data_IF_974832713578
#
_entry.id   IF_974832713578
#
_cell.length_a   1.000
_cell.length_b   1.000
_cell.length_c   1.000
_cell.angle_alpha   90.00
_cell.angle_beta   90.00
_cell.angle_gamma   90.00
#
_symmetry.space_group_name_H-M   'P 1'
#
loop_
_entity.id
_entity.type
_entity.pdbx_description
1 polymer ?
#
# COMPACT_ATOMS: atom_id res chain seq x y z
N UNK A 1 -24.28 -2.31 -3.62
CA UNK A 1 -23.55 -1.80 -4.37
C UNK A 1 -23.53 0.31 -4.13
N UNK A 2 -25.06 0.55 -3.45
CA UNK A 2 -24.98 2.14 -2.56
C UNK A 2 -24.43 2.51 -1.56
N UNK A 3 -24.23 1.24 -0.83
CA UNK A 3 -23.53 1.45 0.63
C UNK A 3 -21.77 1.96 0.78
N UNK A 4 -21.09 1.40 0.10
CA UNK A 4 -19.61 2.00 -0.23
C UNK A 4 -19.62 3.30 -0.31
N UNK A 5 -19.79 3.89 -1.41
CA UNK A 5 -19.98 5.21 -1.81
C UNK A 5 -21.33 6.57 -1.66
N UNK A 6 -21.67 6.06 -0.35
CA UNK A 6 -22.63 7.31 0.38
C UNK A 6 -21.76 8.06 1.48
N UNK A 7 -20.29 8.16 0.95
CA UNK A 7 -19.30 9.32 1.24
C UNK A 7 -19.46 10.45 0.82
N UNK A 8 -19.83 11.79 1.27
CA UNK A 8 -20.08 13.11 0.71
C UNK A 8 -18.73 13.60 0.09
N UNK A 9 -18.08 12.91 0.13
CA UNK A 9 -16.40 13.16 -0.19
C UNK A 9 -16.61 12.62 -1.71
N UNK A 10 -17.37 11.82 -1.80
CA UNK A 10 -17.13 11.47 -3.68
C UNK A 10 -18.26 12.17 -4.44
N UNK A 11 -18.87 13.23 -3.73
CA UNK A 11 -19.75 14.10 -4.61
C UNK A 11 -18.58 14.98 -5.55
N UNK A 12 -19.27 15.17 -6.79
CA UNK A 12 -18.62 15.77 -7.96
C UNK A 12 -17.28 16.58 -8.31
N UNK A 13 -16.91 16.62 -7.04
CA UNK A 13 -15.39 17.37 -7.16
C UNK A 13 -14.79 16.54 -7.14
N UNK A 14 -14.75 15.29 -6.73
CA UNK A 14 -13.36 14.20 -6.66
C UNK A 14 -13.29 13.89 -8.24
N UNK A 15 -13.87 14.23 -9.02
CA UNK A 15 -13.56 13.88 -11.11
C UNK A 15 -12.08 14.98 -11.18
N UNK A 16 -12.32 15.63 -10.18
CA UNK A 16 -11.58 17.11 -10.91
C UNK A 16 -9.84 16.76 -10.20
N UNK A 17 -9.81 15.34 -9.70
CA UNK A 17 -8.23 15.40 -9.40
C UNK A 17 -8.03 13.87 -9.59
N UNK A 18 -7.51 13.40 -10.38
CA UNK A 18 -6.61 12.11 -10.91
C UNK A 18 -6.23 11.15 -9.17
N UNK A 19 -7.25 10.24 -9.23
CA UNK A 19 -7.25 8.84 -8.28
C UNK A 19 -6.39 8.08 -8.95
N UNK A 20 -4.82 7.78 -8.40
CA UNK A 20 -4.07 6.81 -8.40
C UNK A 20 -3.95 5.28 -8.26
N UNK A 21 -4.57 5.50 -7.13
CA UNK A 21 -4.50 3.61 -6.61
C UNK A 21 -5.70 3.95 -5.03
N UNK A 22 -6.92 2.70 -5.30
CA UNK A 22 -7.56 2.51 -4.24
C UNK A 22 -7.55 1.72 -3.68
N UNK A 23 -7.43 2.30 -2.12
CA UNK A 23 -6.77 1.49 -1.18
C UNK A 23 -7.90 0.19 -0.60
N UNK A 24 -8.48 -0.88 -0.17
CA UNK A 24 -9.39 -1.46 -0.08
C UNK A 24 -8.85 -1.79 1.75
N UNK A 25 -8.69 -0.66 2.52
CA UNK A 25 -8.01 -0.51 4.29
C UNK A 25 -9.61 -1.41 4.96
N UNK A 26 -10.91 -1.45 4.11
CA UNK A 26 -12.21 -1.73 4.65
C UNK A 26 -12.68 -3.57 4.70
N UNK A 27 -11.35 -3.63 4.05
CA UNK A 27 -11.19 -5.36 3.25
C UNK A 27 -9.82 -6.24 4.58
N UNK A 28 -9.61 -5.57 5.27
CA UNK A 28 -8.51 -6.44 6.50
C UNK A 28 -9.57 -7.60 7.46
N UNK A 29 -9.57 -8.73 6.99
CA UNK A 29 -10.59 -9.46 7.65
C UNK A 29 -9.96 -10.95 7.47
N UNK A 30 -10.40 -11.61 8.30
CA UNK A 30 -9.87 -13.18 7.93
C UNK A 30 -10.38 -13.93 6.93
N UNK A 31 -11.32 -13.57 6.60
CA UNK A 31 -12.45 -14.02 5.52
C UNK A 31 -11.49 -14.18 4.14
N UNK A 32 -10.62 -13.02 4.27
CA UNK A 32 -10.15 -12.96 2.93
C UNK A 32 -9.22 -14.00 2.08
N UNK A 33 -9.14 -14.96 3.06
CA UNK A 33 -8.77 -16.59 2.26
C UNK A 33 -9.50 -17.14 1.86
N UNK A 34 -10.76 -16.85 2.12
CA UNK A 34 -12.12 -17.95 1.48
C UNK A 34 -12.85 -17.17 0.18
N UNK A 35 -12.44 -17.99 -0.77
CA UNK A 35 -12.91 -17.67 -2.44
C UNK A 35 -14.52 -16.51 -2.66
N UNK A 36 -15.49 -17.18 -1.72
CA UNK A 36 -16.28 -16.35 -1.56
C UNK A 36 -16.67 -15.09 -1.49
N UNK A 37 -15.44 -14.69 -0.26
CA UNK A 37 -15.36 -13.08 0.51
C UNK A 37 -14.54 -12.52 -0.42
N UNK A 38 -13.84 -13.17 -0.83
CA UNK A 38 -13.31 -12.08 -2.26
C UNK A 38 -13.84 -11.60 -3.31
N UNK A 39 -14.47 -12.54 -3.69
CA UNK A 39 -15.59 -12.54 -4.87
C UNK A 39 -16.23 -11.38 -4.30
N UNK A 40 -17.05 -11.18 -3.48
CA UNK A 40 -17.83 -10.63 -2.55
C UNK A 40 -17.61 -9.20 -2.17
N UNK A 41 -16.08 -8.97 -1.82
CA UNK A 41 -15.48 -7.77 -1.37
C UNK A 41 -14.37 -7.13 -2.12
N UNK A 42 -13.84 -7.68 -3.19
CA UNK A 42 -12.31 -7.41 -3.66
C UNK A 42 -13.03 -7.32 -5.10
N UNK A 43 -13.76 -7.96 -5.70
CA UNK A 43 -13.84 -8.28 -7.37
C UNK A 43 -15.38 -6.89 -7.15
N UNK A 44 -15.99 -5.82 -6.45
CA UNK A 44 -16.81 -4.83 -6.69
C UNK A 44 -15.91 -3.79 -6.35
N UNK A 45 -15.06 -3.83 -5.71
CA UNK A 45 -13.96 -2.64 -6.01
C UNK A 45 -12.63 -2.84 -7.00
N UNK A 46 -12.59 -3.39 -7.41
CA UNK A 46 -11.99 -3.47 -8.68
C UNK A 46 -13.13 -3.15 -9.98
N UNK A 47 -14.11 -3.75 -10.02
CA UNK A 47 -15.03 -3.02 -10.82
C UNK A 47 -15.11 -1.71 -10.90
N UNK A 48 -15.17 -1.18 -9.67
CA UNK A 48 -15.20 0.65 -9.38
C UNK A 48 -14.05 0.79 -9.82
N UNK A 49 -12.57 0.38 -10.05
CA UNK A 49 -11.70 1.40 -10.16
C UNK A 49 -11.60 1.31 -12.14
N UNK A 50 -12.50 0.25 -12.51
CA UNK A 50 -12.29 0.12 -14.21
C UNK A 50 -13.23 1.19 -14.20
N UNK A 51 -14.42 1.50 -13.41
CA UNK A 51 -15.24 2.25 -13.66
C UNK A 51 -14.73 4.10 -13.54
N UNK A 52 -13.90 4.25 -12.66
CA UNK A 52 -13.40 5.27 -12.39
C UNK A 52 -12.17 5.22 -12.82
N UNK A 53 -11.48 4.91 -14.21
CA UNK A 53 -10.12 4.31 -14.57
C UNK A 53 -8.92 4.74 -13.38
N UNK A 54 -9.01 3.89 -12.68
CA UNK A 54 -8.26 4.04 -11.54
C UNK A 54 -7.18 2.85 -11.87
N UNK A 55 -5.89 2.43 -12.15
CA UNK A 55 -4.79 1.65 -12.55
C UNK A 55 -4.57 0.46 -11.40
N UNK A 56 -4.83 1.29 -10.30
CA UNK A 56 -4.05 0.28 -9.03
C UNK A 56 -5.05 0.30 -7.83
N UNK A 57 -5.31 -1.09 -7.66
CA UNK A 57 -6.03 -1.18 -5.89
C UNK A 57 -5.03 -2.17 -5.12
N UNK A 58 -4.91 -1.84 -3.68
CA UNK A 58 -3.94 -1.51 -2.46
C UNK A 58 -4.81 -2.90 -1.92
N UNK A 59 -4.16 -4.12 -1.99
CA UNK A 59 -5.01 -5.00 -1.39
C UNK A 59 -3.93 -5.06 0.29
N UNK A 60 -4.10 -4.86 1.21
CA UNK A 60 -3.74 -5.05 2.70
C UNK A 60 -4.08 -5.99 3.55
N UNK A 61 -2.83 -6.72 3.77
CA UNK A 61 -2.67 -8.37 4.08
C UNK A 61 -1.92 -8.24 5.18
N UNK A 62 -2.89 -7.70 6.20
CA UNK A 62 -2.07 -7.30 7.85
C UNK A 62 -3.39 -7.72 8.94
N UNK A 63 -2.66 -7.44 9.99
CA UNK A 63 -3.49 -7.64 11.09
C UNK A 63 -4.34 -9.06 10.73
N UNK A 64 -5.83 -9.12 10.97
CA UNK A 64 -6.52 -10.36 10.59
C UNK A 64 -6.16 -11.16 9.58
N UNK A 65 -6.12 -10.53 8.45
CA UNK A 65 -5.66 -10.77 7.30
C UNK A 65 -4.44 -11.27 6.93
N UNK A 66 -3.25 -11.04 7.68
CA UNK A 66 -1.92 -11.40 7.58
C UNK A 66 -2.08 -13.00 7.73
N UNK A 67 -0.45 -13.22 6.82
CA UNK A 67 -0.45 -14.32 5.94
C UNK A 67 0.66 -14.58 6.67
N UNK A 68 0.34 -15.55 7.77
CA UNK A 68 1.13 -16.17 8.94
C UNK A 68 1.65 -17.55 8.67
N UNK A 69 0.87 -18.24 7.83
CA UNK A 69 0.79 -19.87 7.41
C UNK A 69 0.99 -19.75 5.57
N UNK A 70 1.55 -21.07 5.56
CA UNK A 70 1.46 -21.93 4.41
C UNK A 70 -0.24 -22.24 3.41
N UNK A 71 -0.99 -22.64 4.59
CA UNK A 71 -2.28 -22.40 3.80
C UNK A 71 -2.88 -20.86 3.67
N UNK A 72 -3.01 -20.00 4.21
CA UNK A 72 -2.97 -18.79 4.10
C UNK A 72 -2.12 -18.13 3.02
N UNK A 73 -1.43 -18.37 3.00
CA UNK A 73 -0.72 -18.43 1.63
C UNK A 73 -0.89 -18.75 0.40
N UNK A 74 -1.11 -20.18 0.25
CA UNK A 74 -1.56 -20.68 -0.63
C UNK A 74 -2.93 -20.32 -1.12
N UNK A 75 -4.30 -20.20 -0.06
CA UNK A 75 -5.56 -19.49 -0.55
C UNK A 75 -5.27 -18.27 -1.18
N UNK A 76 -4.64 -17.50 -0.47
CA UNK A 76 -4.71 -15.87 -0.84
C UNK A 76 -4.34 -16.27 -2.34
N UNK A 77 -2.75 -17.06 -2.68
CA UNK A 77 -2.46 -16.41 -3.94
C UNK A 77 -3.39 -17.48 -5.01
N UNK A 78 -4.22 -18.03 -4.88
CA UNK A 78 -5.50 -18.49 -5.50
C UNK A 78 -6.54 -17.36 -5.74
N UNK A 79 -6.53 -17.02 -5.05
CA UNK A 79 -7.77 -15.74 -4.87
C UNK A 79 -7.30 -14.56 -5.42
N UNK A 80 -6.02 -13.94 -5.69
CA UNK A 80 -5.61 -13.40 -6.14
C UNK A 80 -5.51 -13.20 -7.54
N UNK A 81 -4.96 -14.78 -8.20
CA UNK A 81 -4.63 -15.47 -9.15
C UNK A 81 -6.13 -15.14 -10.01
N UNK A 82 -7.26 -15.71 -9.58
CA UNK A 82 -8.29 -15.38 -10.13
C UNK A 82 -9.16 -13.87 -9.96
N UNK A 83 -8.45 -13.14 -8.99
CA UNK A 83 -8.89 -11.54 -9.15
C UNK A 83 -8.36 -10.88 -10.08
N UNK A 84 -6.14 -11.27 -10.53
CA UNK A 84 -5.57 -10.69 -12.35
C UNK A 84 -6.70 -11.26 -13.20
N UNK A 85 -6.79 -12.28 -13.23
CA UNK A 85 -7.68 -13.22 -14.30
C UNK A 85 -8.40 -12.39 -14.67
N UNK A 86 -9.77 -11.97 -13.71
CA UNK A 86 -11.03 -11.30 -14.13
C UNK A 86 -10.56 -10.10 -14.38
N UNK A 87 -9.70 -9.21 -14.19
CA UNK A 87 -9.06 -7.93 -14.32
C UNK A 87 -7.90 -7.72 -15.11
N UNK A 88 -7.33 -7.99 -16.03
CA UNK A 88 -6.60 -7.84 -16.38
C UNK A 88 -5.59 -6.65 -16.86
N UNK A 89 -6.30 -5.32 -16.63
CA UNK A 89 -5.84 -4.20 -16.89
C UNK A 89 -5.89 -3.49 -15.69
N UNK A 90 -5.76 -4.12 -14.29
CA UNK A 90 -5.79 -3.73 -13.22
C UNK A 90 -4.48 -4.25 -12.81
N UNK A 91 -3.47 -3.47 -11.79
CA UNK A 91 -2.46 -3.71 -10.99
C UNK A 91 -3.45 -4.03 -9.96
N UNK A 92 -2.90 -5.22 -9.00
CA UNK A 92 -3.21 -5.66 -7.68
C UNK A 92 -2.21 -4.92 -6.74
N UNK A 93 -1.55 -4.43 -6.01
CA UNK A 93 -0.96 -4.27 -5.35
C UNK A 93 -0.83 -4.58 -3.78
N UNK A 94 -0.06 -5.40 -3.16
CA UNK A 94 -0.23 -6.44 -2.07
C UNK A 94 0.60 -5.21 -0.93
N UNK A 95 -0.05 -5.15 0.25
CA UNK A 95 0.45 -4.31 0.90
C UNK A 95 0.75 -5.37 2.32
N UNK A 96 2.13 -5.51 2.20
CA UNK A 96 2.39 -7.37 3.75
C UNK A 96 3.21 -7.31 4.50
N UNK A 97 2.94 -7.43 6.13
CA UNK A 97 4.46 -7.26 6.67
C UNK A 97 5.29 -8.98 6.59
N UNK A 98 5.34 -9.32 5.77
CA UNK A 98 6.09 -10.18 5.28
C UNK A 98 7.85 -10.01 4.65
N UNK A 99 8.44 -11.43 5.35
CA UNK A 99 10.04 -11.54 4.55
C UNK A 99 9.71 -11.22 3.35
N UNK A 100 10.84 -11.13 2.36
CA UNK A 100 10.77 -10.95 0.73
C UNK A 100 10.77 -12.27 0.35
N UNK A 101 11.00 -13.25 0.64
CA UNK A 101 11.38 -14.39 0.22
C UNK A 101 9.59 -15.04 -0.24
N UNK A 102 8.50 -14.52 1.03
CA UNK A 102 7.19 -15.05 1.47
C UNK A 102 6.43 -14.08 0.32
N UNK A 103 6.94 -12.93 0.29
CA UNK A 103 5.86 -11.81 -0.70
C UNK A 103 6.43 -11.89 -2.11
N UNK A 104 7.30 -12.59 -2.35
CA UNK A 104 8.40 -12.73 -3.75
C UNK A 104 7.15 -13.51 -4.51
N UNK A 105 6.91 -14.72 -2.76
CA UNK A 105 6.02 -16.02 -3.92
C UNK A 105 4.85 -15.55 -4.05
N UNK A 106 4.17 -14.80 -3.79
CA UNK A 106 2.95 -14.26 -3.72
C UNK A 106 2.90 -13.55 -4.89
N UNK A 107 3.64 -12.70 -5.11
CA UNK A 107 3.54 -11.39 -6.13
C UNK A 107 4.08 -12.00 -7.32
N UNK A 108 4.94 -13.24 -7.84
CA UNK A 108 5.47 -13.87 -8.71
C UNK A 108 4.81 -14.65 -9.31
N UNK A 109 3.36 -14.80 -8.23
CA UNK A 109 2.33 -15.79 -9.15
C UNK A 109 1.34 -15.54 -10.62
N UNK A 110 1.48 -13.75 -10.29
CA UNK A 110 0.64 -13.21 -11.21
C UNK A 110 1.27 -11.87 -11.92
N UNK A 111 1.40 -11.49 -12.82
CA UNK A 111 2.34 -10.33 -13.74
C UNK A 111 1.84 -9.35 -13.14
N UNK A 112 0.30 -9.20 -12.88
CA UNK A 112 -0.37 -7.58 -12.60
C UNK A 112 -0.04 -7.61 -11.01
N UNK A 113 0.30 -8.62 -9.95
CA UNK A 113 0.68 -8.31 -8.64
C UNK A 113 1.61 -7.44 -8.00
N UNK A 114 1.83 -6.36 -7.79
CA UNK A 114 2.64 -5.82 -7.33
C UNK A 114 2.68 -5.48 -5.81
N UNK A 115 3.96 -4.32 -5.40
CA UNK A 115 3.90 -4.30 -4.08
C UNK A 115 3.52 -2.73 -4.05
N UNK A 116 2.69 -2.32 -2.57
CA UNK A 116 2.98 -1.49 -1.96
C UNK A 116 3.69 -1.75 -0.48
N UNK A 117 4.85 -0.36 -1.02
CA UNK A 117 5.94 -0.93 0.21
C UNK A 117 5.63 0.07 1.33
N UNK A 118 5.23 -0.26 2.12
CA UNK A 118 5.14 0.83 3.31
C UNK A 118 6.24 0.81 4.35
N UNK A 119 7.01 1.81 4.29
CA UNK A 119 8.32 2.33 4.84
C UNK A 119 8.12 2.11 6.85
N UNK A 120 7.15 2.61 7.31
CA UNK A 120 6.79 2.40 8.96
C UNK A 120 7.04 1.15 8.78
N UNK A 121 6.08 -0.13 8.50
CA UNK A 121 5.42 -1.15 8.43
C UNK A 121 7.06 -1.59 8.52
N UNK A 122 7.80 -1.57 7.53
CA UNK A 122 9.05 -2.00 7.49
C UNK A 122 9.96 -2.08 8.56
N UNK A 123 9.96 -0.62 8.69
CA UNK A 123 10.81 -0.22 9.86
C UNK A 123 10.48 -0.97 10.94
N UNK A 124 9.07 -0.75 11.79
CA UNK A 124 8.56 -1.60 12.72
C UNK A 124 8.76 -3.03 13.12
N UNK A 125 8.94 -3.87 11.84
CA UNK A 125 10.13 -5.47 11.34
C UNK A 125 11.24 -5.26 11.93
N UNK A 126 11.86 -4.35 12.19
CA UNK A 126 13.20 -3.99 11.78
C UNK A 126 14.27 -4.64 10.12
N UNK A 127 13.03 -4.85 9.39
CA UNK A 127 14.02 -4.78 7.96
C UNK A 127 14.77 -3.57 7.63
N UNK A 128 16.15 -4.42 7.26
CA UNK A 128 16.79 -2.96 6.49
C UNK A 128 16.52 -2.72 4.79
N UNK A 129 15.94 -1.51 4.82
CA UNK A 129 15.29 -0.69 3.71
C UNK A 129 16.18 -1.26 2.55
N UNK A 130 17.39 -0.53 2.46
CA UNK A 130 18.34 -1.01 1.23
C UNK A 130 18.10 -2.58 0.33
N UNK A 131 18.32 -2.99 1.79
CA UNK A 131 18.38 -4.35 1.24
C UNK A 131 17.03 -5.35 0.96
N UNK A 132 16.18 -4.95 1.61
CA UNK A 132 14.82 -5.26 1.41
C UNK A 132 13.90 -4.28 -0.02
N UNK A 133 14.24 -3.22 -0.50
CA UNK A 133 13.98 -2.51 -1.48
C UNK A 133 14.89 -3.39 -2.83
N UNK A 134 16.41 -3.52 -2.40
CA UNK A 134 16.76 -3.76 -3.73
C UNK A 134 15.99 -5.73 -4.27
N UNK A 135 15.60 -6.38 -3.30
CA UNK A 135 15.03 -7.41 -3.63
C UNK A 135 13.81 -7.28 -4.25
N UNK A 136 12.91 -6.48 -4.22
CA UNK A 136 11.94 -6.27 -4.54
C UNK A 136 11.27 -5.05 -5.48
N UNK A 137 12.38 -4.20 -5.92
CA UNK A 137 12.77 -3.32 -6.76
C UNK A 137 11.36 -3.10 -8.20
N UNK A 138 11.83 -4.22 -8.79
CA UNK A 138 10.77 -4.27 -10.05
C UNK A 138 9.19 -5.05 -9.85
N UNK A 139 9.22 -4.97 -8.61
CA UNK A 139 7.51 -5.19 -8.06
C UNK A 139 6.91 -3.97 -7.46
N UNK A 140 7.53 -2.96 -6.80
CA UNK A 140 7.75 -1.73 -6.39
C UNK A 140 6.95 -0.30 -7.06
N UNK A 141 5.33 -0.33 -6.80
CA UNK A 141 4.67 0.51 -7.93
C UNK A 141 3.94 1.71 -6.97
N UNK A 142 4.08 1.41 -5.81
CA UNK A 142 3.40 2.64 -4.73
C UNK A 142 4.23 2.18 -3.38
N UNK A 143 4.96 3.90 -2.87
CA UNK A 143 5.49 3.67 -1.62
C UNK A 143 4.45 4.35 -0.13
N UNK A 144 4.60 3.81 0.21
CA UNK A 144 3.42 4.09 1.48
C UNK A 144 4.31 4.84 2.35
N UNK A 145 4.73 6.36 2.52
CA UNK A 145 5.15 6.94 3.36
C UNK A 145 4.84 7.02 5.05
N UNK A 146 5.40 6.15 5.82
CA UNK A 146 4.93 6.00 7.48
C UNK A 146 5.99 6.51 8.12
N UNK A 147 6.01 6.32 9.14
CA UNK A 147 6.77 6.79 10.69
C UNK A 147 6.20 6.14 11.61
N UNK A 148 7.60 5.28 12.31
CA UNK A 148 7.19 4.19 13.08
C UNK A 148 8.34 3.66 13.95
N UNK A 149 8.07 3.86 15.26
CA UNK A 149 9.40 3.19 15.44
C UNK A 149 9.72 1.59 15.68
N UNK A 150 10.78 1.34 15.64
CA UNK A 150 11.36 -0.08 16.14
C UNK A 150 10.64 -1.27 16.98
N UNK A 151 10.63 -2.25 16.55
CA UNK A 151 9.97 -3.06 17.58
C UNK A 151 8.21 -3.59 17.28
N UNK A 152 7.89 -3.61 15.85
CA UNK A 152 6.04 -3.11 16.10
C UNK A 152 5.81 -1.72 16.76
N UNK A 153 6.49 -0.88 16.82
CA UNK A 153 6.38 0.34 17.31
C UNK A 153 5.35 1.02 16.82
N UNK A 154 4.44 1.90 17.48
CA UNK A 154 3.73 2.97 16.49
C UNK A 154 4.03 4.52 15.71
N UNK A 155 2.86 4.25 15.27
CA UNK A 155 2.97 5.52 13.67
C UNK A 155 3.72 6.94 14.72
N UNK A 156 4.32 7.40 13.96
CA UNK A 156 4.61 8.84 14.49
C UNK A 156 4.81 9.48 13.74
N UNK A 157 4.83 11.15 13.84
CA UNK A 157 4.84 12.00 12.69
C UNK A 157 6.13 12.00 11.66
N UNK A 158 5.94 12.58 10.47
CA UNK A 158 7.01 12.27 9.79
C UNK A 158 8.32 12.64 10.60
N UNK A 159 9.34 12.17 10.77
CA UNK A 159 10.47 12.65 11.10
C UNK A 159 11.02 12.60 12.88
N UNK A 160 9.92 11.40 13.44
CA UNK A 160 9.78 11.21 14.78
C UNK A 160 9.91 10.32 15.09
N UNK A 161 9.72 9.16 14.49
CA UNK A 161 10.16 7.91 14.24
C UNK A 161 11.91 7.17 14.24
N UNK A 162 11.62 6.34 13.64
CA UNK A 162 12.75 5.12 13.53
C UNK A 162 13.27 5.21 11.92
N UNK A 163 12.23 5.69 11.19
CA UNK A 163 12.30 5.29 9.53
C UNK A 163 13.64 6.33 8.90
N UNK A 164 14.14 5.63 8.23
CA UNK A 164 15.44 6.17 7.55
C UNK A 164 15.13 6.57 6.53
N UNK A 165 14.29 7.74 6.48
CA UNK A 165 13.69 8.72 5.26
C UNK A 165 14.61 8.29 4.11
N UNK A 166 15.92 9.44 4.53
CA UNK A 166 17.18 9.74 3.54
C UNK A 166 17.66 8.58 2.82
N UNK A 167 17.69 7.49 3.54
CA UNK A 167 18.18 5.71 2.97
C UNK A 167 17.08 5.32 1.86
N UNK A 168 15.76 5.40 2.53
CA UNK A 168 15.06 4.67 1.18
C UNK A 168 14.79 5.70 -0.15
N UNK A 169 15.29 7.42 0.31
CA UNK A 169 14.62 8.07 -0.85
C UNK A 169 16.10 7.76 -1.65
N UNK A 170 17.23 8.01 -1.20
CA UNK A 170 18.41 7.34 -1.80
C UNK A 170 18.66 6.08 -2.49
N UNK A 171 17.93 5.20 -2.08
CA UNK A 171 17.96 4.12 -2.75
C UNK A 171 17.11 3.76 -4.15
N UNK A 172 15.70 3.96 -3.72
CA UNK A 172 15.15 4.42 -4.38
C UNK A 172 15.49 4.96 -5.81
N UNK A 173 15.96 6.19 -5.25
CA UNK A 173 15.97 7.11 -6.47
C UNK A 173 17.39 6.41 -7.49
N UNK A 174 18.56 5.75 -6.73
CA UNK A 174 19.51 4.86 -7.28
C UNK A 174 19.20 3.88 -8.09
N UNK A 175 18.14 3.00 -7.65
CA UNK A 175 17.07 2.34 -8.81
C UNK A 175 16.05 3.12 -9.54
N UNK A 176 16.03 3.84 -9.78
CA UNK A 176 15.18 4.70 -10.93
C UNK A 176 13.67 4.48 -10.70
N UNK A 177 13.08 4.61 -9.47
CA UNK A 177 11.59 4.71 -9.36
C UNK A 177 11.36 6.10 -9.44
N UNK A 178 9.98 5.34 -10.31
CA UNK A 178 8.87 6.30 -11.28
C UNK A 178 7.53 5.92 -10.50
N UNK A 179 7.76 5.13 -9.57
CA UNK A 179 6.16 5.16 -9.18
C UNK A 179 5.60 6.38 -8.33
N UNK A 180 4.14 5.74 -7.21
CA UNK A 180 3.71 6.58 -6.53
C UNK A 180 4.36 6.45 -5.08
N UNK A 181 4.60 7.71 -4.76
CA UNK A 181 4.76 7.69 -3.26
C UNK A 181 3.04 8.43 -2.53
N UNK A 182 2.81 7.67 -1.49
CA UNK A 182 1.55 8.08 -0.87
C UNK A 182 2.06 7.94 0.97
N UNK A 183 1.23 9.80 0.92
CA UNK A 183 1.74 10.07 2.53
C UNK A 183 0.75 9.84 3.73
N UNK A 184 0.94 8.69 4.29
CA UNK A 184 0.29 8.30 5.26
C UNK A 184 0.77 8.28 6.81
N UNK A 185 1.07 9.42 6.79
CA UNK A 185 1.22 9.72 8.48
C UNK A 185 0.41 9.63 9.61
N UNK A 186 0.95 9.48 11.15
CA UNK A 186 0.01 9.53 11.64
C UNK A 186 -0.92 10.76 11.60
N UNK A 187 -1.96 11.12 12.47
CA UNK A 187 -2.87 11.56 12.43
C UNK A 187 -2.38 12.71 13.65
N UNK A 188 -2.60 13.85 12.66
CA UNK A 188 -2.34 15.50 13.56
C UNK A 188 -3.24 16.05 14.83
N UNK A 189 -3.38 16.81 15.50
CA UNK A 189 -4.24 17.01 16.44
C UNK A 189 -5.27 17.61 16.03
N UNK A 190 -6.43 17.21 16.41
CA UNK A 190 -7.74 17.48 15.99
C UNK A 190 -8.01 18.80 15.51
N UNK A 191 -8.81 19.47 14.67
CA UNK A 191 -8.86 20.88 14.25
C UNK A 191 -7.49 21.19 13.57
N UNK A 192 -6.55 20.93 13.88
CA UNK A 192 -5.17 20.92 12.94
C UNK A 192 -4.05 20.71 11.16
N UNK A 193 -5.21 19.53 11.22
CA UNK A 193 -4.85 18.44 9.89
C UNK A 193 -4.45 19.33 8.65
N UNK A 194 -4.88 20.21 8.47
CA UNK A 194 -4.39 21.50 7.33
C UNK A 194 -2.92 21.53 7.66
N UNK A 195 -2.58 22.44 8.87
CA UNK A 195 -1.04 22.73 8.77
C UNK A 195 -0.52 21.56 9.11
N UNK A 196 -0.79 20.21 9.44
CA UNK A 196 -0.33 19.09 9.82
C UNK A 196 0.28 18.69 8.55
N UNK A 197 -0.87 18.62 7.17
CA UNK A 197 -0.58 17.71 6.19
C UNK A 197 0.25 18.65 5.35
N UNK A 198 0.15 20.50 5.49
CA UNK A 198 1.38 21.20 4.68
C UNK A 198 2.79 20.87 5.54
N UNK A 199 3.27 20.88 6.73
CA UNK A 199 3.90 20.13 7.53
C UNK A 199 4.69 18.92 6.32
N UNK A 200 3.84 17.62 6.57
CA UNK A 200 4.21 16.89 6.20
C UNK A 200 4.97 16.89 4.56
N UNK A 201 3.63 17.34 3.38
CA UNK A 201 4.00 17.85 2.11
C UNK A 201 5.21 18.92 2.46
N UNK A 202 5.80 19.58 2.99
CA UNK A 202 7.16 20.70 3.07
C UNK A 202 8.33 19.31 3.14
N UNK A 203 8.22 18.12 3.74
CA UNK A 203 8.96 17.51 4.53
C UNK A 203 9.12 16.63 3.46
N UNK A 204 8.28 15.80 2.99
CA UNK A 204 8.01 14.88 1.30
C UNK A 204 8.91 15.83 0.25
N UNK A 205 8.34 17.00 -0.10
CA UNK A 205 9.14 18.25 -1.19
C UNK A 205 10.65 17.75 -0.86
N UNK A 206 11.26 18.26 0.13
CA UNK A 206 12.33 18.56 0.56
C UNK A 206 13.29 17.17 0.20
N UNK A 207 12.67 15.93 0.65
CA UNK A 207 13.58 14.94 0.45
C UNK A 207 13.34 14.49 -0.90
N UNK A 208 12.26 14.47 -1.63
CA UNK A 208 12.25 14.27 -3.10
C UNK A 208 13.03 15.09 -3.90
N UNK A 209 13.22 16.48 -3.79
CA UNK A 209 14.43 17.49 -4.11
C UNK A 209 15.32 16.86 -4.28
N UNK A 210 15.87 16.58 -2.97
CA UNK A 210 17.28 16.18 -2.69
C UNK A 210 18.02 15.30 -3.24
N UNK A 211 17.02 13.87 -3.91
CA UNK A 211 17.34 12.55 -4.60
C UNK A 211 17.16 12.42 -5.76
N UNK A 212 15.82 13.05 -5.75
CA UNK A 212 15.09 13.43 -7.68
C UNK A 212 15.01 14.15 -7.94
#
# INVERSE_FOLDING_TARGET
KKQLFNNPLFNEDVSEYPISVLCADNVVDKRVFEKGFFFDNIFPLCEMCQEYNISTIGIPLLEDSAVDTKEKKNKIISNLIDCCDAFPNLNINIEAELDFVTLLEIINSHKNLKITYDTGNMTAMNFKHDLYIDKVFDKITNVHLKDRNFNYGKSRNFGDGDTNFDLIFKTLSSLGYDGIFTLQMARGEPGDELNHIKKIVKIFRRLHEKYF
#
